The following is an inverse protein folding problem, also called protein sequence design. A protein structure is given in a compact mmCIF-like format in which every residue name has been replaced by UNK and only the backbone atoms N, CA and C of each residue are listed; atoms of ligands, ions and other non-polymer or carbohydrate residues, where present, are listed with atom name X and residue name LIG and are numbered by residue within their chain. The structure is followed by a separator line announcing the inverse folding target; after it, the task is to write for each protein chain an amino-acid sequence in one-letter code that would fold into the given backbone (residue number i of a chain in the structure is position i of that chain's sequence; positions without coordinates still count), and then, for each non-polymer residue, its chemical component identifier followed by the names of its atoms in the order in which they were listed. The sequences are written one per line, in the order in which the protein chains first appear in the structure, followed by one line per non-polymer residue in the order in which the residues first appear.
data_IF_666773564599
#
_entry.id   IF_666773564599
#
_cell.length_a   1.000
_cell.length_b   1.000
_cell.length_c   1.000
_cell.angle_alpha   90.00
_cell.angle_beta   90.00
_cell.angle_gamma   90.00
#
_symmetry.space_group_name_H-M   'P 1'
#
loop_
_entity.id
_entity.type
_entity.pdbx_description
1 polymer ?
#
# COMPACT_ATOMS: atom_id res chain seq x y z
N UNK A 1 -11.82 33.16 37.18
CA UNK A 1 -13.18 33.07 36.46
C UNK A 1 -12.45 31.99 35.01
N UNK A 2 -12.80 31.16 34.30
CA UNK A 2 -12.59 30.30 33.14
C UNK A 2 -12.74 31.22 32.03
N UNK A 3 -11.94 31.46 31.29
CA UNK A 3 -12.09 31.49 29.87
C UNK A 3 -10.88 30.64 28.88
N UNK A 4 -11.98 29.55 28.31
CA UNK A 4 -11.17 29.07 27.32
C UNK A 4 -11.15 29.60 26.03
N UNK A 5 -10.57 29.47 25.08
CA UNK A 5 -10.16 29.78 23.85
C UNK A 5 -10.03 28.57 22.63
N UNK A 6 -10.74 27.93 22.72
CA UNK A 6 -10.53 26.93 21.77
C UNK A 6 -10.75 27.55 20.53
N UNK A 7 -9.69 28.09 19.64
CA UNK A 7 -10.14 28.58 17.95
C UNK A 7 -9.41 27.95 16.99
N UNK A 8 -10.36 26.91 16.68
CA UNK A 8 -10.36 26.13 15.27
C UNK A 8 -8.96 26.05 14.65
N UNK A 9 -8.79 24.71 14.22
CA UNK A 9 -8.06 24.51 13.47
C UNK A 9 -8.70 24.93 11.70
N UNK A 10 -8.55 25.86 10.79
CA UNK A 10 -8.72 25.79 9.85
C UNK A 10 -8.71 24.60 8.44
N UNK A 11 -9.70 23.99 8.42
CA UNK A 11 -9.80 23.53 7.25
C UNK A 11 -9.31 23.93 6.20
N UNK A 12 -8.28 23.84 5.51
CA UNK A 12 -7.93 23.57 4.19
C UNK A 12 -8.56 22.90 3.42
N UNK A 13 -10.51 23.06 2.77
CA UNK A 13 -10.56 22.67 2.03
C UNK A 13 -10.65 23.03 0.56
N UNK A 14 -9.70 21.80 -0.13
CA UNK A 14 -9.04 22.14 -1.60
C UNK A 14 -10.10 22.24 -2.24
N UNK A 15 -11.11 22.88 -2.90
CA UNK A 15 -12.02 22.78 -4.07
C UNK A 15 -11.28 22.99 -5.40
N UNK A 16 -10.84 21.70 -6.03
CA UNK A 16 -10.41 21.97 -7.63
C UNK A 16 -11.57 21.34 -8.12
N UNK A 17 -12.80 22.15 -8.71
CA UNK A 17 -13.65 21.90 -9.35
C UNK A 17 -13.11 21.68 -11.42
N UNK A 18 -13.93 20.53 -11.64
CA UNK A 18 -13.98 20.08 -13.13
C UNK A 18 -13.02 20.30 -14.31
N UNK A 19 -12.52 19.15 -14.31
CA UNK A 19 -11.92 18.64 -15.89
C UNK A 19 -12.69 17.59 -16.29
N UNK A 20 -13.79 17.54 -16.95
CA UNK A 20 -14.80 16.50 -17.77
C UNK A 20 -14.11 15.85 -18.88
N UNK A 21 -13.29 15.07 -19.02
CA UNK A 21 -12.98 14.18 -20.04
C UNK A 21 -13.00 12.85 -19.49
N UNK A 22 -14.02 12.18 -20.62
CA UNK A 22 -14.65 10.63 -20.37
C UNK A 22 -13.69 9.65 -20.38
N UNK A 23 -13.07 9.53 -19.41
CA UNK A 23 -12.86 8.20 -19.42
C UNK A 23 -13.57 7.55 -17.94
N UNK A 24 -14.59 6.96 -17.90
CA UNK A 24 -14.70 6.08 -16.51
C UNK A 24 -13.71 5.46 -16.59
N UNK A 25 -12.57 5.69 -15.94
CA UNK A 25 -11.81 4.64 -14.79
C UNK A 25 -12.91 4.50 -13.78
N UNK A 26 -13.39 3.26 -14.06
CA UNK A 26 -14.87 3.41 -13.02
C UNK A 26 -13.52 3.13 -11.79
N UNK A 27 -13.70 3.87 -10.58
CA UNK A 27 -13.21 3.43 -9.29
C UNK A 27 -13.15 2.38 -9.04
N UNK A 28 -12.38 1.16 -9.46
CA UNK A 28 -12.42 0.06 -8.98
C UNK A 28 -12.00 0.14 -7.36
N UNK A 29 -13.13 -0.08 -6.33
CA UNK A 29 -13.18 0.47 -4.87
C UNK A 29 -11.28 -0.56 -4.57
N UNK A 30 -10.50 0.10 -4.22
CA UNK A 30 -9.09 -0.15 -3.63
C UNK A 30 -9.65 -0.65 -2.49
N UNK A 31 -8.95 -2.11 -2.69
CA UNK A 31 -9.54 -2.95 -1.81
C UNK A 31 -8.11 -2.75 -0.51
N UNK A 32 -8.88 -2.07 0.52
CA UNK A 32 -7.75 -1.57 1.70
C UNK A 32 -7.48 -2.79 2.14
N UNK A 33 -8.11 -3.68 2.31
CA UNK A 33 -8.38 -5.14 2.63
C UNK A 33 -6.69 -5.97 2.33
N UNK A 34 -6.34 -5.30 0.81
CA UNK A 34 -5.20 -5.89 0.18
C UNK A 34 -3.58 -5.42 0.85
N UNK A 35 -3.75 -4.36 1.65
CA UNK A 35 -3.00 -3.45 2.66
C UNK A 35 -2.65 -3.81 3.80
N UNK A 36 -3.57 -5.09 4.54
CA UNK A 36 -3.94 -5.78 5.55
C UNK A 36 -3.29 -6.65 5.63
N UNK A 37 -3.66 -8.02 4.29
CA UNK A 37 -3.32 -8.78 4.04
C UNK A 37 -2.04 -8.88 3.69
N UNK A 38 -1.66 -7.96 3.32
CA UNK A 38 0.02 -7.80 2.97
C UNK A 38 1.06 -7.30 4.52
N UNK A 39 0.20 -6.43 5.35
CA UNK A 39 0.66 -6.57 6.52
C UNK A 39 0.90 -7.89 7.40
N UNK A 40 -0.23 -8.89 7.05
CA UNK A 40 -0.22 -10.28 7.81
C UNK A 40 1.10 -10.94 7.26
N UNK A 41 0.95 -10.78 5.90
CA UNK A 41 1.91 -11.33 5.46
C UNK A 41 3.39 -10.96 5.78
N UNK A 42 3.60 -10.09 6.02
CA UNK A 42 5.20 -10.15 6.45
C UNK A 42 4.96 -9.95 8.02
N UNK A 43 4.01 -10.15 8.76
CA UNK A 43 4.03 -10.39 10.51
C UNK A 43 4.02 -11.87 10.17
N UNK A 44 3.82 -12.78 9.36
CA UNK A 44 3.79 -14.20 9.61
C UNK A 44 4.81 -14.38 9.01
N UNK A 45 5.38 -14.15 8.61
CA UNK A 45 7.46 -14.65 8.22
C UNK A 45 7.97 -13.59 8.54
N UNK A 46 7.57 -12.61 10.15
CA UNK A 46 8.62 -12.25 11.02
C UNK A 46 9.40 -11.01 10.48
N UNK A 47 9.11 -10.26 9.40
CA UNK A 47 9.76 -8.87 9.17
C UNK A 47 8.41 -7.68 9.22
N UNK A 48 8.86 -7.76 11.19
CA UNK A 48 8.03 -6.51 11.60
C UNK A 48 7.96 -5.26 10.68
N UNK A 49 9.16 -4.51 10.49
CA UNK A 49 9.30 -3.40 10.08
C UNK A 49 7.98 -2.87 8.68
N UNK A 50 8.37 -4.28 7.98
CA UNK A 50 7.57 -4.27 7.02
C UNK A 50 5.73 -4.32 7.18
N UNK A 51 5.47 -4.98 8.31
CA UNK A 51 4.31 -5.41 8.67
C UNK A 51 3.90 -4.21 9.09
N UNK A 52 4.43 -3.26 10.16
CA UNK A 52 3.96 -2.30 10.38
C UNK A 52 3.88 -0.91 9.31
N UNK A 53 4.97 -0.91 8.37
CA UNK A 53 4.65 -0.01 7.30
C UNK A 53 3.36 -0.48 6.67
N UNK A 54 3.23 -1.71 6.55
CA UNK A 54 1.59 -2.02 5.52
C UNK A 54 0.38 -1.70 6.30
N UNK A 55 0.51 -2.09 7.84
CA UNK A 55 -0.37 -1.65 8.66
C UNK A 55 -0.77 -0.19 8.59
N UNK A 56 0.06 0.42 9.40
CA UNK A 56 -0.21 1.98 8.84
C UNK A 56 -0.62 2.50 7.40
N UNK A 57 -0.54 1.86 6.04
CA UNK A 57 -0.91 1.94 4.57
C UNK A 57 -2.35 1.50 4.84
N UNK A 58 -2.93 0.71 5.84
CA UNK A 58 -4.20 -0.23 5.25
C UNK A 58 -4.72 1.22 6.39
N UNK A 59 -4.56 1.57 7.47
CA UNK A 59 -5.06 2.22 8.29
C UNK A 59 -4.95 4.06 7.92
N UNK A 60 -4.34 4.73 6.76
CA UNK A 60 -4.31 5.61 6.02
C UNK A 60 -5.75 4.97 5.02
N UNK A 61 -5.34 3.63 4.20
CA UNK A 61 -6.70 3.99 3.52
C UNK A 61 -7.70 4.03 4.07
N UNK A 62 -8.34 3.70 5.12
CA UNK A 62 -9.68 3.41 5.73
C UNK A 62 -9.79 4.92 6.13
N UNK A 63 -9.03 5.47 6.78
CA UNK A 63 -8.81 6.92 7.11
C UNK A 63 -9.22 8.21 5.94
N UNK A 64 -8.43 7.60 4.92
CA UNK A 64 -8.59 8.59 3.57
C UNK A 64 -9.35 8.33 2.46
N UNK A 65 -9.95 8.98 1.57
CA UNK A 65 -10.83 8.43 0.68
C UNK A 65 -9.95 7.81 -0.60
N UNK A 66 -8.84 6.73 -0.09
CA UNK A 66 -8.47 6.06 -0.84
C UNK A 66 -9.15 4.59 -1.54
N UNK A 67 -10.27 4.12 -1.15
CA UNK A 67 -10.95 3.05 -1.85
C UNK A 67 -11.50 3.92 -3.20
N UNK A 68 -12.03 5.28 -3.13
CA UNK A 68 -12.52 5.92 -4.49
C UNK A 68 -11.51 6.73 -5.09
N UNK A 69 -10.23 6.84 -5.10
CA UNK A 69 -9.38 7.34 -5.36
C UNK A 69 -8.58 6.86 -6.57
N UNK A 70 -8.41 7.14 -7.31
CA UNK A 70 -7.59 6.67 -8.68
C UNK A 70 -6.14 6.25 -8.16
N UNK A 71 -5.91 5.27 -8.71
CA UNK A 71 -4.35 4.24 -8.78
C UNK A 71 -3.00 5.44 -8.35
N UNK A 72 -2.76 6.41 -9.21
CA UNK A 72 -1.90 6.99 -8.99
C UNK A 72 -1.63 7.85 -7.77
N UNK A 73 -2.93 8.36 -7.21
CA UNK A 73 -3.32 8.89 -5.88
C UNK A 73 -2.67 8.12 -4.79
N UNK A 74 -3.26 7.14 -4.98
CA UNK A 74 -2.85 5.52 -3.80
C UNK A 74 -1.55 5.80 -3.85
N UNK A 75 -1.12 5.70 -4.71
CA UNK A 75 0.74 4.96 -5.14
C UNK A 75 1.38 5.84 -4.84
N UNK A 76 1.28 7.39 -4.97
CA UNK A 76 1.95 8.62 -4.34
C UNK A 76 1.42 8.53 -3.24
N UNK A 77 0.29 8.05 -2.30
CA UNK A 77 0.47 8.25 -1.07
C UNK A 77 1.20 7.51 -0.17
N UNK A 78 1.53 6.00 -0.82
CA UNK A 78 2.36 4.91 0.12
C UNK A 78 3.44 5.61 -0.38
N UNK A 79 3.96 5.96 -1.69
CA UNK A 79 5.28 6.53 -1.68
C UNK A 79 5.77 7.89 -0.51
N UNK A 80 4.86 8.06 -0.68
CA UNK A 80 4.99 9.60 0.65
C UNK A 80 5.58 8.82 1.91
N UNK A 81 3.94 8.21 2.35
CA UNK A 81 4.00 7.20 3.77
C UNK A 81 5.59 6.74 3.71
N UNK A 82 6.07 6.34 2.39
CA UNK A 82 7.60 5.15 2.98
C UNK A 82 8.43 6.09 3.01
N UNK A 83 8.25 7.16 2.58
CA UNK A 83 9.99 8.17 2.40
C UNK A 83 9.46 8.89 4.06
N UNK A 84 8.66 9.45 4.09
CA UNK A 84 8.37 9.63 5.69
C UNK A 84 8.83 9.34 6.98
N UNK A 85 8.39 7.90 6.91
CA UNK A 85 8.73 6.56 7.85
C UNK A 85 10.14 6.67 7.67
N UNK A 86 10.76 6.22 6.25
CA UNK A 86 12.02 5.93 6.59
C UNK A 86 12.36 4.41 6.04
N UNK A 87 10.46 4.11 5.13
CA UNK A 87 10.50 3.05 5.38
C UNK A 87 11.58 2.42 3.76
N UNK A 88 12.42 1.57 4.25
CA UNK A 88 13.11 0.45 3.13
C UNK A 88 12.56 -0.81 3.10
N UNK A 89 12.00 -0.86 1.77
CA UNK A 89 11.24 -2.50 1.46
C UNK A 89 12.55 -3.33 1.27
N UNK A 90 12.39 -4.93 1.85
CA UNK A 90 12.92 -5.60 2.38
C UNK A 90 13.21 -6.32 0.89
N UNK A 91 14.65 -6.63 0.79
CA UNK A 91 14.84 -7.29 -0.61
C UNK A 91 14.30 -8.51 -0.57
N UNK A 92 14.22 -9.14 -1.71
CA UNK A 92 13.50 -10.18 -1.97
C UNK A 92 14.08 -11.70 -1.66
N UNK A 93 15.29 -11.49 -1.60
CA UNK A 93 16.12 -12.48 -0.63
C UNK A 93 15.71 -12.98 0.50
N UNK A 94 15.40 -11.39 1.40
CA UNK A 94 15.25 -11.39 2.84
C UNK A 94 13.86 -11.79 3.26
N UNK A 95 13.01 -11.52 1.87
CA UNK A 95 11.85 -12.25 2.42
C UNK A 95 11.65 -13.83 1.81
N UNK A 96 12.22 -14.13 0.75
CA UNK A 96 12.70 -15.63 0.44
C UNK A 96 12.61 -16.69 1.57
N UNK A 97 14.23 -16.05 2.59
CA UNK A 97 14.54 -16.32 3.77
C UNK A 97 13.87 -16.64 5.09
N UNK A 98 13.17 -15.42 5.14
CA UNK A 98 11.95 -15.10 5.93
C UNK A 98 10.80 -15.87 5.70
N UNK A 99 10.06 -16.37 4.91
CA UNK A 99 9.93 -17.50 4.07
C UNK A 99 9.95 -18.69 4.40
N UNK A 100 11.15 -19.03 4.12
CA UNK A 100 11.29 -20.29 4.53
C UNK A 100 11.59 -20.58 5.87
N UNK A 101 12.56 -19.81 6.33
CA UNK A 101 12.35 -20.06 7.87
C UNK A 101 11.31 -19.94 8.88
N UNK A 102 9.82 -19.76 8.28
CA UNK A 102 8.86 -19.47 8.84
C UNK A 102 8.16 -20.46 7.87
N UNK A 103 8.64 -21.26 7.16
CA UNK A 103 7.46 -22.37 6.72
C UNK A 103 6.04 -22.04 5.96
N UNK A 104 6.51 -20.81 5.39
CA UNK A 104 5.46 -20.22 4.61
C UNK A 104 5.92 -20.63 2.83
N UNK A 105 4.87 -21.04 2.29
CA UNK A 105 5.61 -20.90 1.09
C UNK A 105 5.45 -19.56 0.18
N UNK A 106 6.05 -19.44 -0.59
CA UNK A 106 5.96 -18.57 -1.78
C UNK A 106 5.49 -18.74 -2.87
N UNK A 107 4.25 -17.67 -3.17
CA UNK A 107 4.10 -18.25 -4.90
C UNK A 107 5.02 -18.39 -5.75
N UNK A 108 5.03 -19.45 -6.02
CA UNK A 108 5.59 -20.16 -7.15
C UNK A 108 5.51 -19.29 -7.93
N UNK A 109 7.20 -18.71 -8.89
CA UNK A 109 7.33 -17.97 -10.14
C UNK A 109 6.59 -19.11 -11.07
N UNK A 110 5.80 -18.72 -11.74
CA UNK A 110 5.34 -18.79 -13.01
C UNK A 110 6.91 -18.82 -14.04
N UNK A 111 7.75 -19.77 -13.99
CA UNK A 111 8.54 -19.48 -15.14
C UNK A 111 8.09 -18.87 -16.57
N UNK A 112 8.27 -17.95 -17.07
CA UNK A 112 7.51 -17.35 -18.14
C UNK A 112 7.96 -18.32 -19.45
N UNK A 113 6.99 -18.85 -19.74
CA UNK A 113 7.39 -20.32 -20.83
C UNK A 113 8.33 -20.02 -21.86
N UNK A 114 9.46 -20.48 -21.12
CA UNK A 114 10.40 -20.33 -21.75
C UNK A 114 10.26 -21.51 -22.76
N UNK A 115 10.25 -20.15 -24.29
CA UNK A 115 10.19 -21.05 -25.49
C UNK A 115 11.75 -22.06 -25.52
N UNK A 116 10.76 -23.11 -25.20
CA UNK A 116 12.20 -24.37 -25.55
C UNK A 116 12.10 -24.20 -27.43
N UNK A 117 13.42 -23.42 -27.73
CA UNK A 117 13.28 -23.91 -29.30
C UNK A 117 14.24 -25.46 -29.06
N UNK A 118 13.32 -25.73 -29.36
CA UNK A 118 13.86 -26.84 -29.54
C UNK A 118 15.38 -27.43 -30.46
N UNK A 119 16.43 -28.01 -29.83
CA UNK A 119 17.68 -28.23 -30.61
C UNK A 119 16.65 -29.09 -31.75
N UNK A 120 16.73 -28.69 -33.29
CA UNK A 120 16.89 -29.38 -34.54
C UNK A 120 17.06 -28.07 -35.36
#
# INVERSE_FOLDING_TARGET
MKTMILSSLAATAIALSLGTTTAQAQAQPRDCAGFDNRAGFFSSIGLADAADFWTSVAAECEASNWAEADRRTVKTGIRTMAEESGYERPERDVVEAAAAASGVELPSRGRGKGKGKGNR
#
